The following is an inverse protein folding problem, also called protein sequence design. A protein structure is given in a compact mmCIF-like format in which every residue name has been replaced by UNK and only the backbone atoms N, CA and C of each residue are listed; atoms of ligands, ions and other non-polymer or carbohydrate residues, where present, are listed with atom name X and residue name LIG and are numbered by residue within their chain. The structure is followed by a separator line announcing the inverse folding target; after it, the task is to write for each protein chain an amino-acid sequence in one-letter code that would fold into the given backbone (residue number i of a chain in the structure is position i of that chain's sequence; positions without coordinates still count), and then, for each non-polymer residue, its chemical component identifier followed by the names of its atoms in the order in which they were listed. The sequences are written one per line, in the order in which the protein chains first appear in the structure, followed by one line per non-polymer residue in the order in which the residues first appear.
data_IF_651109604479
#
_entry.id   IF_651109604479
#
_cell.length_a   1.000
_cell.length_b   1.000
_cell.length_c   1.000
_cell.angle_alpha   90.00
_cell.angle_beta   90.00
_cell.angle_gamma   90.00
#
_symmetry.space_group_name_H-M   'P 1'
#
loop_
_entity.id
_entity.type
_entity.pdbx_description
1 polymer ?
#
# COMPACT_ATOMS: atom_id res chain seq x y z
N UNK A 1 16.01 27.40 8.55
CA UNK A 1 15.25 27.62 9.94
C UNK A 1 14.60 26.95 10.24
N UNK A 2 14.84 25.60 11.52
CA UNK A 2 15.30 25.71 12.84
C UNK A 2 15.77 24.84 13.62
N UNK A 3 17.10 25.22 13.96
CA UNK A 3 17.78 23.66 14.18
C UNK A 3 18.24 23.81 15.81
N UNK A 4 17.41 24.83 16.74
CA UNK A 4 17.66 25.13 18.09
C UNK A 4 16.78 24.16 19.08
N UNK A 5 16.41 22.86 18.88
CA UNK A 5 15.58 21.23 19.78
C UNK A 5 16.23 20.61 20.32
N UNK A 6 17.39 20.67 19.26
CA UNK A 6 18.00 19.23 20.10
C UNK A 6 19.44 19.28 21.20
N UNK A 7 20.23 21.02 21.23
CA UNK A 7 20.89 21.51 21.89
C UNK A 7 20.33 21.43 23.98
N UNK A 8 18.91 22.00 23.88
CA UNK A 8 18.14 21.79 24.97
C UNK A 8 18.65 20.66 25.65
N UNK A 9 18.13 19.63 25.28
CA UNK A 9 18.07 17.95 25.59
C UNK A 9 19.54 17.20 26.41
N UNK A 10 20.38 17.90 25.86
CA UNK A 10 21.92 17.32 26.10
C UNK A 10 22.60 18.31 27.12
N UNK A 11 22.42 19.50 27.52
CA UNK A 11 22.71 20.34 28.31
C UNK A 11 21.45 19.87 29.93
N UNK A 12 20.77 19.13 29.91
CA UNK A 12 19.96 18.73 30.91
C UNK A 12 20.52 17.34 31.68
N UNK A 13 20.87 16.83 31.00
CA UNK A 13 21.88 15.45 31.12
C UNK A 13 23.59 15.41 31.91
N UNK A 14 24.18 16.68 31.69
CA UNK A 14 25.60 16.83 31.93
C UNK A 14 25.62 17.53 33.40
N UNK A 15 24.84 17.41 34.67
CA UNK A 15 24.97 18.16 35.69
C UNK A 15 24.30 17.05 36.94
N UNK A 16 24.09 15.84 36.70
CA UNK A 16 23.67 15.05 37.75
C UNK A 16 24.35 13.56 37.51
N UNK A 17 25.23 13.50 36.93
CA UNK A 17 26.21 12.67 36.79
C UNK A 17 27.08 11.64 38.15
N UNK A 18 26.80 12.01 39.51
CA UNK A 18 27.47 11.86 40.86
C UNK A 18 27.22 10.45 41.70
N UNK A 19 25.99 10.06 41.34
CA UNK A 19 25.44 8.90 42.63
C UNK A 19 24.31 8.04 41.96
N UNK A 20 24.57 7.99 40.71
CA UNK A 20 23.42 6.81 40.47
C UNK A 20 24.09 5.14 39.47
N UNK A 21 23.54 4.13 40.30
CA UNK A 21 23.68 2.77 40.36
C UNK A 21 23.98 2.61 38.87
N UNK A 22 24.98 1.68 38.49
CA UNK A 22 25.10 1.53 37.10
C UNK A 22 23.98 0.57 36.26
N UNK A 23 22.78 -0.33 37.28
CA UNK A 23 21.77 -0.91 36.92
C UNK A 23 20.69 0.03 36.39
N UNK A 24 20.50 1.27 36.91
CA UNK A 24 19.93 2.44 36.27
C UNK A 24 19.90 3.12 35.53
N UNK A 25 21.50 3.14 34.98
CA UNK A 25 21.44 3.66 33.55
C UNK A 25 21.38 2.94 32.42
N UNK A 26 21.43 1.72 32.82
CA UNK A 26 21.49 0.07 31.78
C UNK A 26 19.52 0.44 30.96
N UNK A 27 18.79 0.66 32.06
CA UNK A 27 17.26 0.44 31.93
C UNK A 27 16.72 1.68 31.31
N UNK A 28 17.62 3.01 31.53
CA UNK A 28 16.95 4.22 30.98
C UNK A 28 17.14 4.31 28.91
N UNK A 29 18.57 3.86 29.07
CA UNK A 29 18.93 3.07 27.42
C UNK A 29 18.35 2.53 26.61
N UNK A 30 17.75 1.62 28.16
CA UNK A 30 16.75 0.60 26.87
C UNK A 30 15.76 0.92 26.67
N UNK A 31 14.87 1.62 27.43
CA UNK A 31 13.72 2.35 27.37
C UNK A 31 13.39 3.47 26.23
N UNK A 32 14.93 4.11 26.02
CA UNK A 32 14.45 4.87 25.09
C UNK A 32 14.61 4.86 23.78
N UNK A 33 15.55 3.54 23.36
CA UNK A 33 16.15 2.73 22.30
C UNK A 33 14.31 1.75 21.59
N UNK A 34 13.35 1.69 22.73
CA UNK A 34 12.46 1.33 21.97
C UNK A 34 11.30 2.01 21.29
N UNK A 35 11.85 3.25 21.93
CA UNK A 35 10.57 4.19 21.35
C UNK A 35 10.88 4.75 19.75
N UNK A 36 11.65 4.54 19.28
CA UNK A 36 12.61 5.08 18.22
C UNK A 36 11.49 4.02 16.96
N UNK A 37 10.73 3.14 17.25
CA UNK A 37 10.36 2.02 16.60
C UNK A 37 8.14 2.27 16.09
N UNK A 38 8.47 3.56 15.63
CA UNK A 38 7.00 3.40 15.49
C UNK A 38 7.34 3.18 13.69
N UNK A 39 6.60 2.31 13.38
CA UNK A 39 6.49 1.53 12.36
C UNK A 39 5.13 2.60 11.32
N UNK A 40 5.06 3.71 10.84
CA UNK A 40 4.65 4.51 9.98
C UNK A 40 4.05 3.15 8.70
N UNK A 41 2.71 2.69 9.38
CA UNK A 41 2.50 1.72 8.55
C UNK A 41 1.43 2.54 7.05
N UNK A 42 2.04 2.82 5.87
CA UNK A 42 0.60 2.94 5.33
C UNK A 42 0.34 1.66 4.48
N UNK A 43 -1.38 1.64 4.08
CA UNK A 43 -1.42 0.62 3.64
C UNK A 43 -2.32 0.72 2.61
N UNK A 44 -2.29 0.49 1.84
CA UNK A 44 -3.12 0.17 0.20
C UNK A 44 -3.86 -1.13 0.37
N UNK A 45 -5.12 -1.66 0.33
CA UNK A 45 -6.01 -2.65 -0.29
C UNK A 45 -6.99 -2.35 -1.55
N UNK A 46 -6.91 -3.23 -1.93
CA UNK A 46 -7.51 -3.26 -3.19
C UNK A 46 -8.60 -3.97 -3.33
N UNK A 47 -9.97 -3.44 -3.62
CA UNK A 47 -11.17 -4.38 -3.12
C UNK A 47 -12.12 -4.73 -4.35
N UNK A 48 -11.92 -3.81 -5.78
CA UNK A 48 -12.63 -4.87 -6.78
C UNK A 48 -11.86 -4.26 -7.68
N UNK A 49 -10.90 -5.24 -8.91
CA UNK A 49 -11.00 -6.74 -8.25
C UNK A 49 -10.56 -7.07 -6.81
N UNK A 50 -10.77 -8.19 -6.25
CA UNK A 50 -10.22 -8.64 -5.40
C UNK A 50 -8.88 -8.76 -5.33
N UNK A 51 -8.15 -8.01 -4.50
CA UNK A 51 -6.47 -8.21 -4.32
C UNK A 51 -6.17 -9.55 -3.86
N UNK A 52 -5.04 -10.27 -3.90
CA UNK A 52 -4.35 -11.47 -3.85
C UNK A 52 -4.33 -11.15 -2.16
N UNK A 53 -3.76 -12.80 -1.20
CA UNK A 53 -4.15 -12.64 -0.06
C UNK A 53 -5.78 -12.44 0.74
N UNK A 54 -5.72 -12.00 1.71
CA UNK A 54 -7.23 -12.07 2.69
C UNK A 54 -7.64 -11.17 2.38
N UNK A 55 -8.93 -10.67 2.27
CA UNK A 55 -9.99 -9.92 2.64
C UNK A 55 -10.69 -9.81 3.80
N UNK A 56 -10.18 -10.52 4.64
CA UNK A 56 -10.65 -10.85 6.08
C UNK A 56 -10.12 -9.68 7.03
N UNK A 57 -10.99 -8.36 7.67
CA UNK A 57 -10.22 -7.70 8.88
C UNK A 57 -9.74 -6.59 7.72
N UNK A 58 -9.73 -6.54 6.51
CA UNK A 58 -9.52 -5.31 5.77
C UNK A 58 -9.97 -3.51 6.10
N UNK A 59 -11.20 -3.80 6.81
CA UNK A 59 -11.67 -2.91 7.54
C UNK A 59 -11.00 -2.00 8.53
N UNK A 60 -10.11 -3.07 9.32
CA UNK A 60 -9.37 -2.08 9.96
C UNK A 60 -7.95 -1.23 9.67
N UNK A 61 -8.08 -0.08 10.01
CA UNK A 61 -6.97 0.46 9.62
C UNK A 61 -5.64 -0.13 10.36
N UNK A 62 -4.58 -0.23 9.41
CA UNK A 62 -3.36 -1.10 9.56
C UNK A 62 -2.97 -2.37 9.25
N UNK A 63 -4.54 -2.90 8.19
CA UNK A 63 -4.13 -4.19 8.16
C UNK A 63 -3.47 -5.08 7.19
N UNK A 64 -2.94 -6.51 7.56
CA UNK A 64 -1.50 -6.76 7.36
C UNK A 64 -2.04 -6.99 5.72
N UNK A 65 -2.55 -7.35 5.29
CA UNK A 65 -2.72 -7.85 3.94
C UNK A 65 -3.19 -6.88 3.23
N UNK A 66 -2.98 -5.42 3.66
CA UNK A 66 -2.32 -4.28 3.28
C UNK A 66 -1.67 -3.50 3.09
N UNK A 67 -0.50 -3.91 3.94
CA UNK A 67 0.68 -3.83 4.22
C UNK A 67 2.33 -4.23 2.88
N UNK A 68 1.75 -4.06 1.87
CA UNK A 68 2.49 -5.33 0.72
C UNK A 68 3.42 -3.81 0.32
N UNK A 69 4.93 -4.30 0.59
CA UNK A 69 6.32 -3.17 0.18
C UNK A 69 7.10 -3.64 -1.26
N UNK A 70 6.86 -5.23 -1.59
CA UNK A 70 7.76 -5.93 -2.42
C UNK A 70 6.94 -5.35 -3.63
N UNK A 71 7.74 -5.74 -4.70
CA UNK A 71 7.01 -5.70 -6.22
C UNK A 71 6.66 -6.76 -6.43
N UNK A 72 5.99 -7.26 -7.89
CA UNK A 72 5.36 -6.16 -8.03
C UNK A 72 4.12 -5.79 -7.15
N UNK A 73 4.07 -7.30 -6.29
CA UNK A 73 2.46 -7.63 -5.67
C UNK A 73 2.62 -7.49 -4.43
N UNK A 74 3.35 -7.23 -3.37
CA UNK A 74 3.71 -7.55 -2.42
C UNK A 74 4.44 -8.44 -1.86
N UNK A 75 4.62 -9.79 -2.83
CA UNK A 75 5.37 -10.90 -2.45
C UNK A 75 4.33 -11.75 -2.13
N UNK A 76 3.10 -11.44 -2.90
CA UNK A 76 1.87 -12.53 -2.90
C UNK A 76 1.82 -13.32 -4.30
N UNK A 77 1.62 -14.64 -3.87
CA UNK A 77 1.18 -15.62 -5.26
C UNK A 77 -0.05 -15.32 -6.07
N UNK A 78 0.13 -15.95 -7.10
CA UNK A 78 -1.01 -15.47 -7.85
C UNK A 78 -2.17 -16.24 -7.28
N UNK A 79 -3.22 -15.53 -7.62
CA UNK A 79 -4.78 -16.52 -7.27
C UNK A 79 -5.06 -17.44 -8.39
N UNK A 80 -5.57 -18.56 -7.82
CA UNK A 80 -6.64 -19.60 -8.97
C UNK A 80 -7.36 -19.12 -9.87
N UNK A 81 -8.23 -18.09 -9.64
CA UNK A 81 -9.56 -17.91 -9.74
C UNK A 81 -9.46 -16.18 -10.16
N UNK A 82 -9.00 -15.63 -11.61
CA UNK A 82 -9.07 -14.80 -11.87
C UNK A 82 -10.39 -14.05 -12.57
N UNK A 83 -10.41 -13.05 -12.21
CA UNK A 83 -11.84 -12.39 -12.62
C UNK A 83 -11.74 -12.34 -13.88
N UNK A 84 -12.96 -12.41 -14.81
CA UNK A 84 -12.83 -12.67 -16.20
C UNK A 84 -13.78 -10.70 -16.39
N UNK A 85 -12.80 -10.50 -17.38
CA UNK A 85 -13.31 -9.17 -18.21
C UNK A 85 -13.29 -9.22 -19.46
N UNK A 86 -14.25 -8.53 -20.14
CA UNK A 86 -14.38 -7.91 -21.65
C UNK A 86 -13.19 -7.30 -22.11
N UNK A 87 -12.60 -7.27 -23.07
CA UNK A 87 -11.82 -6.32 -23.92
C UNK A 87 -12.66 -5.12 -23.83
N UNK A 88 -12.50 -3.57 -23.17
CA UNK A 88 -13.07 -2.61 -23.94
C UNK A 88 -14.55 -2.36 -22.86
N UNK A 89 -14.13 -3.54 -21.69
CA UNK A 89 -15.53 -3.24 -21.06
C UNK A 89 -15.17 -2.23 -19.48
N UNK A 90 -15.88 -1.69 -19.12
CA UNK A 90 -16.49 -0.73 -18.31
C UNK A 90 -16.47 -1.31 -17.28
N UNK A 91 -15.21 -1.05 -16.01
CA UNK A 91 -15.16 -1.61 -14.73
C UNK A 91 -15.33 -0.94 -13.66
N UNK A 92 -15.67 -0.98 -12.56
CA UNK A 92 -15.49 -0.45 -11.36
C UNK A 92 -14.46 -0.73 -10.77
N UNK A 93 -13.23 -0.15 -10.69
CA UNK A 93 -12.24 0.01 -9.97
C UNK A 93 -12.31 0.36 -8.79
N UNK A 94 -12.11 -0.78 -7.18
CA UNK A 94 -12.62 -0.06 -5.84
C UNK A 94 -11.37 -0.29 -5.26
N UNK A 95 -10.64 0.47 -4.84
CA UNK A 95 -9.34 0.51 -3.64
C UNK A 95 -9.73 1.32 -2.38
N UNK A 96 -9.47 0.69 -1.32
CA UNK A 96 -8.89 1.62 0.20
C UNK A 96 -7.43 2.24 0.44
N UNK A 97 -7.32 3.43 1.09
CA UNK A 97 -6.73 3.42 1.66
C UNK A 97 -6.81 3.18 3.08
N UNK A 98 -6.03 2.43 3.15
CA UNK A 98 -6.26 1.55 5.02
C UNK A 98 -5.76 2.49 5.84
N UNK A 99 -4.51 2.55 5.85
CA UNK A 99 -3.68 3.43 6.14
C UNK A 99 -3.25 4.79 5.61
N UNK A 100 -3.45 6.28 5.94
CA UNK A 100 -3.19 7.51 5.62
C UNK A 100 -1.61 7.90 6.05
N UNK A 101 -0.88 8.47 4.71
CA UNK A 101 0.41 8.79 4.80
C UNK A 101 0.35 10.54 3.83
N UNK A 102 -1.03 10.96 3.68
CA UNK A 102 -0.72 12.33 3.04
C UNK A 102 -0.03 12.89 3.65
N UNK A 103 1.13 13.08 2.63
CA UNK A 103 1.88 14.48 2.65
C UNK A 103 1.35 15.94 1.91
N UNK A 104 1.32 16.28 3.06
CA UNK A 104 0.24 18.01 2.80
C UNK A 104 1.34 18.57 2.03
N UNK A 105 3.02 18.20 2.35
CA UNK A 105 3.75 19.49 1.32
C UNK A 105 3.78 19.07 0.00
N UNK A 106 4.03 17.61 -0.57
CA UNK A 106 4.19 17.03 -1.48
C UNK A 106 3.62 16.01 -1.99
N UNK A 107 2.32 15.89 -2.26
CA UNK A 107 1.31 14.79 -1.87
C UNK A 107 1.44 13.75 -2.71
N UNK A 108 1.23 12.72 -2.55
CA UNK A 108 1.42 11.44 -3.44
C UNK A 108 0.44 11.13 -4.39
N UNK A 109 0.51 9.69 -5.03
CA UNK A 109 -0.55 9.42 -5.60
C UNK A 109 -1.04 8.02 -5.39
N UNK A 110 -2.10 7.26 -6.34
CA UNK A 110 -2.64 5.96 -6.76
C UNK A 110 -2.24 5.86 -7.71
N UNK A 111 -2.01 5.33 -8.36
CA UNK A 111 -2.28 4.08 -9.42
C UNK A 111 -2.31 2.84 -10.24
N UNK A 112 -3.16 2.51 -10.71
CA UNK A 112 -3.79 1.12 -11.12
C UNK A 112 -2.65 1.01 -12.62
N UNK A 113 -2.12 -0.44 -12.74
CA UNK A 113 -1.48 -0.89 -14.28
C UNK A 113 -1.97 -2.04 -14.16
N UNK A 114 -2.05 -2.24 -15.67
CA UNK A 114 -2.41 -3.56 -16.28
C UNK A 114 -1.03 -4.21 -16.69
N UNK A 115 -0.44 -5.51 -16.23
CA UNK A 115 1.00 -5.99 -16.52
C UNK A 115 0.63 -7.57 -17.09
N UNK A 116 1.11 -8.33 -17.98
CA UNK A 116 1.38 -9.33 -18.68
C UNK A 116 1.20 -10.43 -16.94
N UNK A 117 0.58 -11.17 -16.79
CA UNK A 117 0.85 -12.36 -15.57
C UNK A 117 2.09 -13.30 -15.84
N UNK A 118 2.78 -13.73 -17.16
CA UNK A 118 4.01 -14.02 -17.05
C UNK A 118 5.11 -13.49 -17.60
N UNK A 119 4.93 -12.03 -16.92
CA UNK A 119 5.97 -11.11 -17.34
C UNK A 119 5.35 -9.83 -16.36
N UNK A 120 5.79 -10.23 -14.88
CA UNK A 120 5.02 -9.08 -13.72
C UNK A 120 5.89 -8.16 -13.80
N UNK A 121 7.02 -8.29 -14.28
CA UNK A 121 8.31 -6.92 -14.47
C UNK A 121 8.51 -6.27 -15.32
N UNK A 122 7.54 -7.01 -16.74
CA UNK A 122 7.46 -6.60 -17.97
C UNK A 122 6.67 -4.99 -18.39
N UNK A 123 6.45 -4.70 -19.18
CA UNK A 123 5.71 -3.51 -19.78
C UNK A 123 4.38 -3.13 -18.93
N UNK A 124 4.06 -2.28 -18.46
CA UNK A 124 2.71 -2.16 -17.43
C UNK A 124 1.88 -0.64 -18.25
N UNK A 125 0.75 -1.24 -18.87
CA UNK A 125 -0.20 -0.28 -19.09
C UNK A 125 -1.22 0.43 -17.76
N UNK A 126 -0.58 1.64 -17.56
CA UNK A 126 -1.48 2.54 -16.51
C UNK A 126 -2.73 3.13 -17.10
N UNK A 127 -3.72 2.54 -16.51
CA UNK A 127 -5.42 2.82 -16.48
C UNK A 127 -5.69 3.82 -15.43
N UNK A 128 -5.21 4.03 -14.55
CA UNK A 128 -5.82 5.31 -13.49
C UNK A 128 -4.42 5.71 -12.91
N UNK A 129 -4.61 6.75 -12.54
CA UNK A 129 -3.70 7.62 -11.79
C UNK A 129 -4.80 8.44 -11.26
N UNK A 130 -4.71 8.54 -10.14
CA UNK A 130 -5.38 9.92 -9.11
C UNK A 130 -4.14 10.35 -7.92
N UNK A 131 -4.38 11.51 -7.20
CA UNK A 131 -3.61 12.34 -6.52
C UNK A 131 -3.80 11.78 -5.14
N UNK A 132 -3.04 11.76 -4.39
CA UNK A 132 -3.82 11.45 -2.90
C UNK A 132 -4.11 12.68 -2.32
N UNK A 133 -5.23 12.53 -1.32
CA UNK A 133 -6.14 13.41 -0.76
C UNK A 133 -6.01 13.40 0.69
N UNK A 134 -6.15 14.26 1.94
CA UNK A 134 -6.26 14.59 2.88
C UNK A 134 -7.29 13.52 3.41
N UNK A 135 -7.43 12.71 2.90
CA UNK A 135 -9.20 11.71 3.03
C UNK A 135 -8.60 10.75 4.28
N UNK A 136 -9.21 10.54 5.12
CA UNK A 136 -9.00 9.52 6.37
C UNK A 136 -8.25 8.27 5.98
N UNK A 137 -7.87 7.89 6.79
CA UNK A 137 -7.62 6.02 6.64
C UNK A 137 -8.96 5.20 6.12
N UNK A 138 -9.06 4.37 5.65
CA UNK A 138 -10.18 3.34 5.53
C UNK A 138 -11.34 4.52 4.40
N UNK A 139 -10.78 5.38 3.77
CA UNK A 139 -11.35 6.33 2.44
C UNK A 139 -11.47 4.58 1.34
N UNK A 140 -12.75 4.83 1.08
CA UNK A 140 -12.93 4.22 -0.67
C UNK A 140 -12.97 5.01 -1.67
N UNK A 141 -11.78 4.74 -2.35
CA UNK A 141 -12.24 5.88 -3.94
C UNK A 141 -12.14 4.50 -5.17
N UNK A 142 -13.37 5.15 -5.96
CA UNK A 142 -13.84 4.02 -6.74
C UNK A 142 -13.93 5.01 -8.39
N UNK A 143 -13.25 4.19 -9.41
CA UNK A 143 -12.83 4.92 -10.64
C UNK A 143 -13.80 4.01 -11.90
N UNK A 144 -14.89 4.22 -12.60
CA UNK A 144 -14.61 3.87 -13.86
C UNK A 144 -13.82 3.55 -14.80
N UNK A 145 -13.09 2.68 -14.72
CA UNK A 145 -11.79 2.39 -16.27
C UNK A 145 -12.71 1.47 -17.31
N UNK A 146 -11.70 1.85 -17.86
CA UNK A 146 -12.05 0.71 -19.54
C UNK A 146 -10.74 -0.38 -19.89
N UNK A 147 -11.31 -1.32 -20.00
CA UNK A 147 -10.55 -2.56 -20.00
C UNK A 147 -9.82 -2.22 -21.46
N UNK A 148 -8.13 -2.18 -21.50
CA UNK A 148 -7.98 -2.14 -23.07
C UNK A 148 -7.87 -3.41 -23.52
N UNK A 149 -7.62 -3.43 -25.12
CA UNK A 149 -8.00 -4.39 -26.05
C UNK A 149 -6.70 -5.45 -25.94
N UNK A 150 -6.28 -5.92 -24.52
CA UNK A 150 -5.41 -6.75 -24.38
C UNK A 150 -5.66 -7.75 -24.07
N UNK A 151 -5.91 -8.99 -24.48
CA UNK A 151 -6.52 -10.37 -24.21
C UNK A 151 -5.26 -11.00 -23.60
N UNK A 152 -5.99 -11.75 -22.39
CA UNK A 152 -4.78 -12.51 -21.77
C UNK A 152 -4.85 -13.10 -20.35
N UNK A 153 -4.37 -13.51 -19.94
CA UNK A 153 -3.29 -13.39 -18.31
C UNK A 153 -3.78 -12.35 -17.46
N UNK A 154 -3.92 -11.76 -16.96
CA UNK A 154 -3.36 -9.96 -16.45
C UNK A 154 -3.10 -9.86 -15.20
N UNK A 155 -2.24 -9.31 -14.64
CA UNK A 155 -2.72 -8.94 -13.08
C UNK A 155 -2.78 -6.84 -13.46
N UNK A 156 -3.90 -7.06 -12.16
CA UNK A 156 -4.18 -5.29 -12.06
C UNK A 156 -3.55 -5.00 -10.99
N UNK A 157 -2.63 -4.83 -10.96
CA UNK A 157 -1.42 -3.51 -10.30
C UNK A 157 -2.24 -2.20 -9.59
N UNK A 158 -2.11 -1.95 -7.86
CA UNK A 158 -2.57 -1.38 -7.46
C UNK A 158 -1.15 -0.81 -6.84
N UNK A 159 -0.85 0.88 -6.85
CA UNK A 159 0.08 1.39 -6.29
C UNK A 159 -0.20 2.59 -5.50
N UNK A 160 0.18 2.63 -4.22
CA UNK A 160 0.42 3.81 -3.63
C UNK A 160 1.68 4.73 -3.04
N UNK A 161 1.68 6.06 -3.83
CA UNK A 161 3.35 6.47 -3.86
C UNK A 161 2.93 7.51 -2.99
N UNK A 162 3.26 7.32 -2.10
CA UNK A 162 3.48 8.29 -0.59
C UNK A 162 3.69 9.62 -0.57
N UNK A 163 4.92 10.09 -1.40
CA UNK A 163 5.64 11.06 -0.81
C UNK A 163 6.48 11.69 -0.02
N UNK A 164 6.14 10.11 1.25
CA UNK A 164 6.06 11.09 2.76
C UNK A 164 7.30 10.59 2.97
N UNK A 165 8.45 11.04 3.48
CA UNK A 165 9.91 10.56 4.08
C UNK A 165 9.83 10.07 5.15
N UNK A 166 8.34 9.85 6.13
CA UNK A 166 8.01 9.05 7.01
C UNK A 166 7.69 7.53 7.19
N UNK A 167 7.31 7.59 5.77
CA UNK A 167 6.37 6.93 5.16
C UNK A 167 7.34 5.60 4.29
N UNK A 168 6.88 4.23 4.31
CA UNK A 168 7.61 3.65 2.77
C UNK A 168 7.31 4.35 1.71
N UNK A 169 8.14 4.52 0.80
CA UNK A 169 7.76 4.83 -0.63
C UNK A 169 6.15 4.50 -1.23
N UNK A 170 6.17 3.10 -1.84
CA UNK A 170 4.98 2.56 -2.17
C UNK A 170 4.58 1.38 -1.72
N UNK A 171 3.75 1.50 -1.74
CA UNK A 171 2.62 -0.03 -1.69
C UNK A 171 1.95 -0.67 -2.62
N UNK A 172 1.96 -1.91 -2.27
CA UNK A 172 1.82 -2.43 -3.64
C UNK A 172 0.20 -3.51 -3.79
N UNK A 173 -0.33 -3.71 -4.54
CA UNK A 173 -1.71 -4.54 -4.37
C UNK A 173 -1.91 -5.16 -5.76
N UNK A 174 -2.02 -6.19 -5.53
CA UNK A 174 -2.46 -7.07 -7.02
C UNK A 174 -4.10 -8.06 -7.01
N UNK A 175 -4.37 -7.61 -8.57
CA UNK A 175 -5.31 -8.76 -8.34
C UNK A 175 -5.58 -9.63 -9.74
N UNK A 176 -6.02 -10.72 -9.85
CA UNK A 176 -5.67 -11.31 -11.12
C UNK A 176 -7.20 -11.54 -11.74
N UNK A 177 -6.72 -10.93 -13.28
CA UNK A 177 -8.14 -10.74 -14.74
C UNK A 177 -7.36 -11.38 -15.30
N UNK A 178 -8.92 -11.77 -15.56
CA UNK A 178 -8.37 -12.52 -17.19
C UNK A 178 -9.30 -11.86 -17.91
N UNK A 179 -8.83 -11.09 -19.16
CA UNK A 179 -9.20 -10.13 -20.21
C UNK A 179 -9.37 -11.09 -21.62
N UNK A 180 -10.74 -11.26 -21.57
CA UNK A 180 -10.77 -11.94 -22.94
C UNK A 180 -12.44 -11.92 -23.29
N UNK A 181 -13.21 -13.07 -24.26
CA UNK A 181 -14.68 -12.43 -24.20
C UNK A 181 -14.76 -14.27 -22.76
N UNK A 182 -16.28 -13.40 -22.91
CA UNK A 182 -16.81 -14.22 -21.64
C UNK A 182 -17.13 -15.60 -22.39
N UNK A 183 -16.48 -16.39 -21.64
CA UNK A 183 -17.08 -17.99 -21.72
C UNK A 183 -18.54 -18.55 -21.25
N UNK A 184 -19.77 -18.11 -21.97
CA UNK A 184 -20.57 -18.31 -21.67
C UNK A 184 -20.58 -20.42 -21.90
N UNK A 185 -20.57 -20.61 -20.27
CA UNK A 185 -20.93 -22.35 -20.35
C UNK A 185 -21.99 -22.50 -20.90
N UNK A 186 -22.38 -22.98 -21.92
CA UNK A 186 -23.70 -23.27 -22.05
C UNK A 186 -24.18 -23.93 -21.12
N UNK A 187 -25.32 -24.34 -20.57
CA UNK A 187 -25.83 -25.69 -19.83
C UNK A 187 -26.19 -26.68 -20.70
N UNK A 188 -25.67 -27.33 -20.89
CA UNK A 188 -26.25 -28.53 -21.50
C UNK A 188 -27.32 -28.66 -20.85
N UNK A 189 -28.88 -28.84 -20.97
CA UNK A 189 -29.80 -29.64 -20.75
C UNK A 189 -29.81 -30.60 -21.07
#
# INVERSE_FOLDING_TARGET
MNVGRLDQCIAYWQHKDQDQDPKMKLFVLSLCVACVLVPAWCHLCLISPPQRGSMVGINKAGAADCILLKEPCGGRDERTSPVSLMPGERFVLTFQKNLDHFNKTSPGYFSVSLVEADRPHGESHEILKMADTSDPSLTLYSANITMPHMPGHMVLQARYVTNNPQAPPIFYQCADVHVGPRMFIKKIK
#
